data_IF_791609813992
#
_entry.id   IF_791609813992
#
_cell.length_a   1.000
_cell.length_b   1.000
_cell.length_c   1.000
_cell.angle_alpha   90.00
_cell.angle_beta   90.00
_cell.angle_gamma   90.00
#
_symmetry.space_group_name_H-M   'P 1'
#
loop_
_entity.id
_entity.type
_entity.pdbx_description
1 polymer ?
#
# COMPACT_ATOMS: atom_id res chain seq x y z
N UNK A 1 -10.79 -8.61 10.23
CA UNK A 1 -10.33 -8.69 9.60
C UNK A 1 -8.93 -8.22 9.14
N UNK A 2 -7.78 -8.46 9.14
CA UNK A 2 -6.33 -8.28 9.05
C UNK A 2 -6.30 -7.24 7.72
N UNK A 3 -5.83 -5.88 8.10
CA UNK A 3 -5.62 -4.97 6.72
C UNK A 3 -4.08 -4.90 7.06
N UNK A 4 -3.49 -5.06 5.90
CA UNK A 4 -1.89 -4.84 6.05
C UNK A 4 -1.94 -3.48 4.69
N UNK A 5 -1.22 -2.59 5.55
CA UNK A 5 -0.62 -1.52 4.45
C UNK A 5 1.07 -1.75 4.68
N UNK A 6 1.46 -1.85 3.12
CA UNK A 6 3.06 -1.91 2.62
C UNK A 6 3.67 -0.18 2.36
N UNK A 7 3.54 0.21 3.41
CA UNK A 7 4.17 1.79 3.10
C UNK A 7 6.28 1.69 3.01
N UNK A 8 6.56 2.38 1.85
CA UNK A 8 7.68 2.13 1.41
C UNK A 8 8.22 3.28 0.39
N UNK A 9 9.66 3.54 0.30
CA UNK A 9 10.32 4.65 -0.43
C UNK A 9 10.11 4.00 -2.05
N UNK A 10 9.41 4.77 -2.41
CA UNK A 10 9.46 4.51 -4.31
C UNK A 10 10.73 4.68 -4.83
N UNK A 11 11.71 5.54 -4.76
CA UNK A 11 12.94 5.69 -5.21
C UNK A 11 13.71 4.28 -4.45
N UNK A 12 13.01 3.56 -3.56
CA UNK A 12 14.69 3.33 -3.28
C UNK A 12 14.08 1.34 -2.78
N UNK A 13 12.83 0.88 -2.94
CA UNK A 13 12.63 -0.36 -3.05
C UNK A 13 11.21 -0.79 -3.26
N UNK A 14 10.80 -0.12 -4.90
CA UNK A 14 9.76 -0.59 -5.50
C UNK A 14 9.60 -2.32 -6.11
N UNK A 15 10.68 -2.62 -6.87
CA UNK A 15 10.62 -3.84 -6.78
C UNK A 15 10.74 -4.68 -5.69
N UNK A 16 11.59 -4.54 -4.20
CA UNK A 16 10.87 -5.42 -3.29
C UNK A 16 9.39 -5.35 -2.68
N UNK A 17 9.19 -4.38 -3.01
CA UNK A 17 7.40 -3.83 -2.22
C UNK A 17 6.90 -4.78 -3.21
N UNK A 18 6.84 -4.68 -4.64
CA UNK A 18 6.06 -5.56 -5.71
C UNK A 18 6.07 -7.05 -5.02
N UNK A 19 7.46 -7.61 -4.85
CA UNK A 19 7.69 -9.28 -4.25
C UNK A 19 6.60 -9.62 -2.78
N UNK A 20 7.06 -8.47 -1.72
CA UNK A 20 6.56 -8.34 -0.51
C UNK A 20 4.65 -8.20 -0.99
N UNK A 21 4.23 -7.54 -1.57
CA UNK A 21 2.89 -7.64 -2.43
C UNK A 21 2.18 -8.67 -3.10
N UNK A 22 2.98 -9.20 -3.69
CA UNK A 22 2.30 -10.64 -4.28
C UNK A 22 2.14 -11.74 -3.44
N UNK A 23 3.33 -11.85 -2.53
CA UNK A 23 3.39 -12.95 -1.28
C UNK A 23 1.93 -12.62 -0.06
N UNK A 24 1.92 -11.44 0.20
CA UNK A 24 1.20 -10.96 0.81
C UNK A 24 -0.47 -11.00 0.57
N UNK A 25 -0.95 -11.19 -0.68
CA UNK A 25 -1.94 -11.30 -1.31
C UNK A 25 -2.36 -12.58 -1.86
N UNK A 26 -1.55 -13.63 -2.08
CA UNK A 26 -1.36 -14.80 -1.67
C UNK A 26 -2.34 -15.31 -0.78
N UNK A 27 -1.84 -15.33 0.50
CA UNK A 27 -1.89 -14.99 1.68
C UNK A 27 -3.23 -14.73 1.93
N UNK A 28 -3.68 -13.50 2.19
CA UNK A 28 -4.24 -12.40 2.79
C UNK A 28 -5.70 -12.08 2.15
N UNK A 29 -5.54 -12.44 0.66
CA UNK A 29 -6.86 -11.70 -0.24
C UNK A 29 -5.83 -10.08 -0.75
N UNK A 30 -6.46 -9.97 -2.07
CA UNK A 30 -6.12 -8.78 -2.71
C UNK A 30 -6.50 -7.60 -1.71
N UNK A 31 -8.27 -7.64 -1.30
CA UNK A 31 -8.63 -6.65 -0.49
C UNK A 31 -8.37 -6.17 0.70
N UNK A 32 -7.50 -7.27 1.15
CA UNK A 32 -6.74 -6.98 2.76
C UNK A 32 -5.27 -6.38 2.62
N UNK A 33 -4.84 -6.23 1.58
CA UNK A 33 -3.27 -5.47 1.10
C UNK A 33 -2.92 -4.63 0.38
N UNK A 34 -2.99 -3.17 1.47
CA UNK A 34 -2.50 -1.87 0.59
C UNK A 34 -1.45 -1.78 0.62
N UNK A 35 -0.91 -0.77 -0.39
CA UNK A 35 0.03 -0.21 -0.98
C UNK A 35 -0.12 0.79 -1.22
N UNK A 36 1.57 2.20 -0.32
CA UNK A 36 1.47 3.44 -0.04
C UNK A 36 1.50 4.18 -1.30
N UNK A 37 1.40 3.62 -2.45
CA UNK A 37 2.57 4.99 -3.49
C UNK A 37 1.72 4.33 -5.08
N UNK A 38 1.17 3.31 -5.33
CA UNK A 38 0.88 3.23 -6.49
C UNK A 38 -0.92 3.76 -6.86
N UNK A 39 -1.41 4.01 -5.99
CA UNK A 39 -2.88 4.58 -5.33
C UNK A 39 -3.58 5.85 -5.49
N UNK A 40 -1.83 7.02 -5.15
CA UNK A 40 -1.81 8.56 -4.76
C UNK A 40 -2.05 9.19 -6.16
N UNK A 41 -2.89 10.02 -6.57
CA UNK A 41 -3.27 10.56 -7.69
C UNK A 41 -2.36 11.76 -7.32
N UNK A 42 -1.56 12.31 -8.86
CA UNK A 42 -1.10 13.53 -8.48
C UNK A 42 -1.62 14.43 -8.11
N UNK A 43 -1.41 15.95 -7.48
CA UNK A 43 -1.94 16.81 -6.74
C UNK A 43 -2.56 16.46 -5.72
N UNK A 44 -2.87 15.64 -4.63
CA UNK A 44 -3.48 14.91 -3.80
C UNK A 44 -2.28 15.11 -2.47
N UNK A 45 -3.08 15.49 -1.72
CA UNK A 45 -2.05 15.46 -0.49
C UNK A 45 -2.17 14.05 0.65
N UNK A 46 -1.02 14.12 0.62
CA UNK A 46 -0.14 12.46 0.87
C UNK A 46 -1.16 11.97 2.36
N UNK A 47 -0.84 12.60 3.27
CA UNK A 47 -1.01 12.69 4.36
C UNK A 47 -2.67 12.37 4.31
N UNK A 48 -3.63 13.12 4.02
CA UNK A 48 -5.00 13.12 3.83
C UNK A 48 -5.66 11.91 2.89
N UNK A 49 -4.59 10.95 2.35
CA UNK A 49 -4.91 9.68 1.86
C UNK A 49 -4.40 9.25 2.27
N UNK A 50 -3.21 9.02 3.34
CA UNK A 50 -3.19 8.18 3.82
C UNK A 50 -4.12 7.59 5.31
N UNK A 51 -4.59 8.76 5.52
CA UNK A 51 -5.35 9.00 7.17
C UNK A 51 -6.64 8.15 6.00
N UNK A 52 -7.27 8.38 4.89
CA UNK A 52 -7.90 7.44 4.63
C UNK A 52 -8.75 6.10 4.54
N UNK A 53 -6.94 6.01 3.49
CA UNK A 53 -6.81 4.12 3.89
C UNK A 53 -7.21 3.88 4.93
N UNK A 54 -5.98 4.16 6.04
CA UNK A 54 -5.71 3.37 7.06
C UNK A 54 -6.95 3.48 7.99
N UNK A 55 -8.18 4.54 8.11
CA UNK A 55 -8.77 4.44 9.46
C UNK A 55 -10.33 3.90 9.12
N UNK A 56 -9.89 3.02 7.96
CA UNK A 56 -10.99 2.62 7.12
C UNK A 56 -11.28 1.30 8.02
#
# INVERSE_FOLDING_TARGET
MSKILISYRRKDSADVTGRIYDRLVQQFGRESVFVDVDSIPFGVDFRKHLDEQVAK
#
